data_IF_025769467115
#
_entry.id   IF_025769467115
#
_cell.length_a   1.000
_cell.length_b   1.000
_cell.length_c   1.000
_cell.angle_alpha   90.00
_cell.angle_beta   90.00
_cell.angle_gamma   90.00
#
_symmetry.space_group_name_H-M   'P 1'
#
loop_
_entity.id
_entity.type
_entity.pdbx_description
1 polymer ?
#
# COMPACT_ATOMS: atom_id res chain seq x y z
N UNK A 1 4.65 -19.84 3.88
CA UNK A 1 5.21 -18.33 3.09
C UNK A 1 4.18 -18.79 2.03
N UNK A 2 3.47 -17.62 1.65
CA UNK A 2 3.08 -17.43 0.49
C UNK A 2 4.03 -16.59 -0.27
N UNK A 3 4.37 -16.97 -1.71
CA UNK A 3 5.06 -16.09 -2.57
C UNK A 3 4.30 -14.85 -2.77
N UNK A 4 4.41 -13.83 -2.40
CA UNK A 4 3.52 -12.52 -3.06
C UNK A 4 4.67 -12.01 -4.14
N UNK A 5 4.23 -12.02 -5.32
CA UNK A 5 4.93 -11.38 -6.48
C UNK A 5 4.39 -10.35 -6.83
N UNK A 6 5.52 -9.16 -6.77
CA UNK A 6 5.12 -7.59 -7.08
C UNK A 6 4.53 -7.69 -8.54
N UNK A 7 3.36 -7.30 -8.65
CA UNK A 7 3.04 -7.64 -10.51
C UNK A 7 3.96 -5.95 -10.87
N UNK A 8 4.68 -6.23 -11.37
CA UNK A 8 5.73 -5.47 -12.51
C UNK A 8 4.87 -4.78 -12.97
N UNK A 9 5.14 -3.50 -13.03
CA UNK A 9 3.61 -2.69 -14.27
C UNK A 9 4.10 -2.93 -15.54
N UNK A 10 4.44 -3.89 -15.96
CA UNK A 10 5.39 -4.07 -17.03
C UNK A 10 4.87 -3.68 -19.06
N UNK A 11 3.64 -2.77 -18.80
CA UNK A 11 3.00 -2.63 -19.76
C UNK A 11 3.42 -1.19 -19.94
N UNK A 12 3.46 -0.59 -18.73
CA UNK A 12 2.20 0.90 -18.15
C UNK A 12 3.32 1.76 -17.60
N UNK A 13 4.11 1.17 -16.71
CA UNK A 13 4.83 2.52 -15.73
C UNK A 13 6.30 1.71 -15.57
N UNK A 14 7.19 2.26 -16.61
CA UNK A 14 8.48 1.98 -16.88
C UNK A 14 9.41 1.82 -15.14
N UNK A 15 9.75 1.02 -14.36
CA UNK A 15 10.53 1.18 -13.22
C UNK A 15 9.59 1.31 -12.27
N UNK A 16 8.27 1.17 -12.50
CA UNK A 16 7.18 1.17 -11.13
C UNK A 16 6.47 0.04 -10.83
N UNK A 17 6.53 -0.42 -9.28
CA UNK A 17 5.98 -1.42 -8.77
C UNK A 17 4.55 -1.24 -8.25
N UNK A 18 3.64 -2.00 -8.17
CA UNK A 18 2.60 -1.91 -7.84
C UNK A 18 1.91 -2.58 -6.72
N UNK A 19 1.43 -2.87 -5.45
CA UNK A 19 1.44 -3.72 -4.80
C UNK A 19 -0.18 -3.21 -4.34
N UNK A 20 -1.14 -3.83 -4.79
CA UNK A 20 -2.25 -3.79 -4.54
C UNK A 20 -3.05 -4.21 -2.66
N UNK A 21 -3.58 -2.92 -2.70
CA UNK A 21 -4.44 -2.42 -1.21
C UNK A 21 -5.30 -3.90 -1.07
N UNK A 22 -5.66 -4.23 -2.10
CA UNK A 22 -6.64 -5.31 -1.62
C UNK A 22 -5.71 -6.48 -1.19
N UNK A 23 -4.65 -6.98 -1.75
CA UNK A 23 -4.31 -7.82 -1.32
C UNK A 23 -3.61 -7.70 -0.30
N UNK A 24 -2.86 -6.54 -0.05
CA UNK A 24 -2.39 -6.54 1.35
C UNK A 24 -3.09 -6.39 2.78
N UNK A 25 -4.53 -6.00 2.11
CA UNK A 25 -6.06 -5.50 3.00
C UNK A 25 -5.80 -7.38 3.64
N UNK A 26 -6.30 -8.29 2.57
CA UNK A 26 -6.25 -10.00 2.75
C UNK A 26 -5.65 -10.47 3.63
N UNK A 27 -4.03 -10.33 3.44
CA UNK A 27 -3.19 -10.67 4.24
C UNK A 27 -3.02 -9.76 5.61
N UNK A 28 -2.98 -8.92 5.69
CA UNK A 28 -3.28 -8.08 6.85
C UNK A 28 -4.55 -8.86 7.78
N UNK A 29 -5.59 -8.52 7.65
CA UNK A 29 -6.66 -9.06 7.91
C UNK A 29 -7.26 -10.62 8.42
N UNK A 30 -6.48 -11.46 7.52
CA UNK A 30 -6.08 -12.50 8.03
C UNK A 30 -5.26 -12.98 9.50
N UNK A 31 -4.40 -11.99 9.35
CA UNK A 31 -3.23 -11.72 10.64
C UNK A 31 -4.09 -11.21 11.54
N UNK A 32 -5.01 -10.60 11.65
CA UNK A 32 -5.60 -9.50 13.00
C UNK A 32 -6.73 -9.95 13.17
N UNK A 33 -7.62 -10.86 12.26
CA UNK A 33 -8.62 -11.82 13.16
C UNK A 33 -8.25 -13.08 13.38
N UNK A 34 -7.59 -13.56 13.10
CA UNK A 34 -7.20 -14.95 13.17
C UNK A 34 -5.75 -15.27 14.01
N UNK A 35 -4.96 -14.47 14.71
CA UNK A 35 -3.97 -14.53 15.07
C UNK A 35 -4.19 -14.81 16.07
N UNK A 36 -2.61 -14.30 17.25
CA UNK A 36 -2.91 -14.73 19.09
C UNK A 36 -3.38 -12.98 19.49
N UNK A 37 -2.86 -12.30 18.40
CA UNK A 37 -3.06 -10.96 19.13
C UNK A 37 -4.48 -10.06 18.29
N UNK A 38 -6.00 -11.06 18.47
CA UNK A 38 -6.57 -10.70 17.15
C UNK A 38 -7.13 -9.01 17.68
N UNK A 39 -6.91 -8.20 16.93
CA UNK A 39 -7.31 -7.20 17.30
C UNK A 39 -8.88 -6.64 16.33
N UNK A 40 -8.99 -7.48 15.10
CA UNK A 40 -10.39 -7.01 15.05
C UNK A 40 -11.25 -8.47 15.03
N UNK A 41 -12.64 -7.73 14.76
CA UNK A 41 -13.84 -8.89 14.99
C UNK A 41 -14.50 -8.61 14.23
N UNK A 42 -15.23 -9.65 13.54
CA UNK A 42 -16.42 -9.65 12.16
C UNK A 42 -17.31 -8.10 13.05
N UNK A 43 -17.25 -7.54 11.77
CA UNK A 43 -18.13 -6.05 11.71
C UNK A 43 -17.10 -4.69 12.03
N UNK A 44 -15.91 -5.02 12.50
CA UNK A 44 -15.45 -3.82 13.19
C UNK A 44 -15.25 -3.35 11.85
N UNK A 45 -14.88 -1.81 11.98
CA UNK A 45 -14.67 -0.81 10.99
C UNK A 45 -12.84 -0.88 10.32
N UNK A 46 -12.46 -1.27 9.62
CA UNK A 46 -11.03 -0.89 9.43
C UNK A 46 -10.34 0.38 8.43
N UNK A 47 -9.76 0.87 9.91
CA UNK A 47 -9.14 2.17 9.43
C UNK A 47 -7.71 2.00 8.47
N UNK A 48 -7.45 2.52 7.37
CA UNK A 48 -6.50 2.49 6.84
C UNK A 48 -5.59 4.54 6.46
N UNK A 49 -4.44 4.69 6.99
CA UNK A 49 -3.87 5.96 6.35
C UNK A 49 -2.66 5.64 5.51
N UNK A 50 -3.54 6.43 4.00
CA UNK A 50 -2.91 6.38 2.99
C UNK A 50 -2.00 7.52 3.16
N UNK A 51 -0.71 7.57 2.74
CA UNK A 51 0.36 8.53 2.25
C UNK A 51 1.32 8.26 1.45
N UNK A 52 2.26 9.11 1.14
CA UNK A 52 3.08 9.57 -0.25
C UNK A 52 4.07 10.41 0.46
N UNK A 53 5.21 9.94 -0.03
CA UNK A 53 6.57 10.80 0.02
C UNK A 53 6.95 10.61 -1.62
N UNK A 54 7.79 11.80 -2.10
CA UNK A 54 8.17 12.00 -3.11
C UNK A 54 9.69 12.50 -2.48
N UNK A 55 10.37 11.43 -1.71
CA UNK A 55 11.77 12.12 -1.50
C UNK A 55 12.83 12.12 -2.57
N UNK A 56 13.55 13.17 -2.52
CA UNK A 56 14.88 12.82 -3.30
C UNK A 56 15.68 12.17 -2.85
N UNK A 57 16.15 10.91 -2.78
CA UNK A 57 16.64 10.28 -1.96
C UNK A 57 18.40 10.02 -2.66
N UNK A 58 19.24 11.56 -2.77
CA UNK A 58 20.49 11.51 -3.38
C UNK A 58 20.20 12.37 -4.40
N UNK A 59 21.49 12.88 -5.31
CA UNK A 59 21.30 13.79 -6.24
C UNK A 59 20.60 13.33 -7.28
N UNK A 60 20.38 12.44 -8.04
CA UNK A 60 20.05 12.27 -9.13
C UNK A 60 18.85 11.30 -9.41
N UNK A 61 18.16 10.94 -8.39
CA UNK A 61 16.91 9.60 -8.29
C UNK A 61 15.81 9.84 -7.39
N UNK A 62 14.77 10.81 -8.22
CA UNK A 62 13.58 10.77 -6.96
C UNK A 62 12.71 9.27 -6.79
N UNK A 63 12.35 9.29 -5.71
CA UNK A 63 11.59 8.19 -5.61
C UNK A 63 10.57 8.38 -4.95
N UNK A 64 8.97 7.82 -6.13
CA UNK A 64 7.58 8.25 -5.55
C UNK A 64 7.57 7.13 -4.64
N UNK A 65 7.20 7.07 -3.51
CA UNK A 65 6.18 5.95 -2.57
C UNK A 65 5.02 6.31 -2.02
N UNK A 66 4.30 5.02 -2.53
CA UNK A 66 2.87 4.78 -1.47
C UNK A 66 2.53 4.19 -0.48
N UNK A 67 2.59 4.57 0.67
CA UNK A 67 2.24 3.84 1.80
C UNK A 67 0.99 3.73 2.30
N UNK A 68 0.37 2.69 2.66
CA UNK A 68 -0.26 2.24 3.73
C UNK A 68 -0.46 2.00 4.77
N UNK A 69 -1.12 2.62 5.74
CA UNK A 69 -0.71 2.92 7.16
C UNK A 69 -1.77 1.75 7.77
N UNK A 70 -2.27 0.43 8.46
CA UNK A 70 -3.33 0.06 9.28
C UNK A 70 -3.12 0.38 10.71
N UNK A 71 -4.35 1.23 11.12
CA UNK A 71 -4.54 2.24 12.03
C UNK A 71 -5.15 1.27 13.46
N UNK A 72 -6.03 0.15 13.18
CA UNK A 72 -6.72 -0.56 14.51
C UNK A 72 -5.71 -1.72 15.36
N UNK A 73 -4.33 -1.13 14.99
CA UNK A 73 -3.45 -1.52 16.00
C UNK A 73 -3.06 -0.22 17.41
N UNK A 74 -3.94 0.29 17.30
CA UNK A 74 -3.54 1.83 17.88
C UNK A 74 -2.36 2.22 18.15
N UNK A 75 -1.41 1.95 19.59
CA UNK A 75 0.10 2.33 20.22
C UNK A 75 0.93 1.83 18.76
N UNK A 76 0.52 0.79 18.56
CA UNK A 76 1.53 -0.25 17.55
C UNK A 76 1.37 0.42 15.85
N UNK A 77 0.27 1.07 15.52
CA UNK A 77 0.67 2.20 14.29
C UNK A 77 2.37 3.36 13.88
N UNK A 78 2.85 3.54 15.11
CA UNK A 78 4.08 4.32 14.87
C UNK A 78 4.94 3.65 14.33
N UNK A 79 4.70 2.16 14.43
CA UNK A 79 5.73 1.05 13.67
C UNK A 79 5.80 1.03 12.78
N UNK A 80 7.15 0.61 12.24
CA UNK A 80 7.28 0.13 10.69
C UNK A 80 6.50 -0.97 10.00
N UNK A 81 7.00 -1.46 11.05
CA UNK A 81 6.34 -3.33 10.99
C UNK A 81 4.59 -2.96 10.44
N UNK A 82 4.25 -2.17 10.45
CA UNK A 82 2.28 -1.59 10.37
C UNK A 82 1.98 -0.72 8.74
N UNK A 83 3.49 -0.20 8.30
CA UNK A 83 3.52 0.59 7.07
C UNK A 83 3.92 0.02 5.98
N UNK A 84 2.65 -0.51 4.98
CA UNK A 84 2.79 -1.09 3.56
C UNK A 84 3.43 -0.35 2.52
N UNK A 85 4.61 -0.43 1.99
CA UNK A 85 4.71 0.43 0.28
C UNK A 85 3.78 -0.27 -0.48
N UNK A 86 2.81 0.25 -0.78
CA UNK A 86 1.69 0.03 -1.76
C UNK A 86 2.12 0.51 -3.70
N UNK A 87 3.05 1.63 -4.11
CA UNK A 87 3.94 1.76 -5.10
C UNK A 87 5.04 1.99 -4.64
N UNK A 88 5.97 1.73 -5.31
CA UNK A 88 7.15 2.55 -5.26
C UNK A 88 7.61 2.98 -6.79
N UNK A 89 7.86 3.90 -7.22
CA UNK A 89 8.50 4.10 -8.70
C UNK A 89 9.75 4.87 -8.40
N UNK A 90 10.91 4.22 -9.06
CA UNK A 90 12.15 4.52 -9.34
C UNK A 90 12.54 5.53 -10.50
N UNK A 91 12.94 7.06 -10.81
CA UNK A 91 12.97 7.86 -11.34
C UNK A 91 13.03 9.11 -11.29
N UNK A 92 12.83 10.08 -12.32
CA UNK A 92 12.69 11.64 -11.88
C UNK A 92 11.23 11.74 -11.94
N UNK A 93 10.44 12.51 -10.83
CA UNK A 93 9.27 12.58 -10.59
C UNK A 93 8.22 13.11 -12.23
N UNK A 94 7.43 12.17 -12.34
CA UNK A 94 6.54 12.41 -13.37
C UNK A 94 5.45 12.35 -13.54
N UNK A 95 4.47 13.32 -13.20
CA UNK A 95 3.29 13.55 -13.02
C UNK A 95 1.93 12.67 -13.46
N UNK A 96 2.39 11.99 -14.70
CA UNK A 96 1.58 11.25 -15.27
C UNK A 96 1.93 9.73 -14.55
N UNK A 97 3.01 9.57 -14.39
CA UNK A 97 3.44 8.08 -13.42
C UNK A 97 2.81 8.25 -11.92
N UNK A 98 2.41 9.27 -11.31
CA UNK A 98 1.78 9.18 -10.33
C UNK A 98 0.05 9.39 -10.98
N UNK A 99 -0.31 10.07 -11.43
CA UNK A 99 -1.95 10.11 -11.89
C UNK A 99 -2.27 8.44 -12.18
N UNK A 100 -1.51 7.72 -12.87
CA UNK A 100 -1.94 6.07 -12.92
C UNK A 100 -1.48 5.28 -11.61
N UNK A 101 -0.33 5.86 -11.18
CA UNK A 101 -0.70 4.86 -9.70
C UNK A 101 -1.57 5.43 -8.90
N UNK A 102 -2.05 6.81 -8.81
CA UNK A 102 -3.65 7.06 -8.09
C UNK A 102 -4.36 6.07 -8.31
N UNK A 103 -4.69 6.45 -10.17
CA UNK A 103 -6.02 5.24 -10.60
C UNK A 103 -6.12 3.78 -9.97
N UNK A 104 -4.75 3.16 -10.53
CA UNK A 104 -5.12 1.65 -9.91
C UNK A 104 -5.33 1.86 -8.11
N UNK A 105 -5.07 2.75 -7.52
CA UNK A 105 -5.16 2.78 -6.17
C UNK A 105 -6.95 3.16 -6.02
N UNK A 106 -7.15 4.15 -6.81
CA UNK A 106 -8.85 4.47 -6.71
C UNK A 106 -9.77 3.69 -7.31
N UNK A 107 -9.49 2.74 -8.07
CA UNK A 107 -10.52 1.44 -8.55
C UNK A 107 -10.18 0.53 -7.57
N UNK A 108 -9.05 0.09 -7.03
CA UNK A 108 -9.46 -0.62 -5.78
C UNK A 108 -10.15 -0.22 -4.76
N UNK A 109 -9.78 0.91 -4.20
CA UNK A 109 -10.41 1.83 -2.60
C UNK A 109 -12.27 1.89 -3.57
N UNK A 110 -12.25 2.20 -5.09
CA UNK A 110 -14.27 1.88 -4.89
C UNK A 110 -14.42 0.30 -5.12
N UNK A 111 -13.83 -0.34 -5.53
CA UNK A 111 -14.23 -1.89 -5.36
C UNK A 111 -14.43 -2.41 -3.85
N UNK A 112 -13.11 -2.31 -3.07
CA UNK A 112 -13.37 -2.48 -1.59
C UNK A 112 -14.74 -1.78 -0.95
N UNK A 113 -15.20 -0.34 -1.58
CA UNK A 113 -16.48 0.38 -0.71
C UNK A 113 -17.89 -0.15 -0.85
N UNK A 114 -17.45 -1.08 -2.61
CA UNK A 114 -18.80 -1.68 -2.55
C UNK A 114 -18.97 -3.32 -1.75
N UNK A 115 -17.94 -3.88 -1.90
CA UNK A 115 -18.04 -5.14 -1.14
C UNK A 115 -18.62 -4.97 0.40
#
# INVERSE_FOLDING_TARGET
MIPIHPVQINSTIPNGTYWSLKNILFILISKLAYGNLSVLQIGDVIHIKLSGDGHQVGKHHNHLIFIACMLNKHDAVLSSSNQYCIFLYNGVKQYEVLQKALSFLIDELIVLNKE
#
